data_IF_039781497895
#
_entry.id   IF_039781497895
#
_cell.length_a   1.000
_cell.length_b   1.000
_cell.length_c   1.000
_cell.angle_alpha   90.00
_cell.angle_beta   90.00
_cell.angle_gamma   90.00
#
_symmetry.space_group_name_H-M   'P 1'
#
loop_
_entity.id
_entity.type
_entity.pdbx_description
1 polymer ?
#
# COMPACT_ATOMS: atom_id res chain seq x y z
N UNK A 1 -49.82 76.00 7.44
CA UNK A 1 -49.86 76.41 6.55
C UNK A 1 -49.32 76.11 5.62
N UNK A 2 -49.88 75.48 4.06
CA UNK A 2 -48.83 75.19 2.91
C UNK A 2 -48.03 74.10 2.95
N UNK A 3 -47.86 73.18 2.57
CA UNK A 3 -48.18 72.66 0.92
C UNK A 3 -46.54 73.13 0.33
N UNK A 4 -45.60 72.36 -0.05
CA UNK A 4 -45.78 71.18 -1.36
C UNK A 4 -44.75 70.28 -1.27
N UNK A 5 -45.14 68.95 -1.48
CA UNK A 5 -45.06 68.19 -2.67
C UNK A 5 -43.85 68.46 -3.78
N UNK A 6 -43.09 67.05 -4.59
CA UNK A 6 -43.41 66.41 -5.53
C UNK A 6 -41.99 65.74 -5.53
N UNK A 7 -41.67 64.50 -5.68
CA UNK A 7 -42.45 63.19 -6.50
C UNK A 7 -41.58 61.98 -6.30
N UNK A 8 -42.25 60.99 -6.17
CA UNK A 8 -41.60 59.66 -6.03
C UNK A 8 -41.42 59.35 -7.96
N UNK A 9 -41.15 57.69 -7.19
CA UNK A 9 -40.92 56.71 -8.94
C UNK A 9 -39.45 56.79 -8.86
N UNK A 10 -39.05 55.65 -8.92
CA UNK A 10 -39.20 54.14 -9.56
C UNK A 10 -38.84 53.54 -10.84
N UNK A 11 -38.06 52.35 -10.75
CA UNK A 11 -37.31 51.86 -12.00
C UNK A 11 -35.94 50.67 -11.73
N UNK A 12 -36.60 49.70 -11.72
CA UNK A 12 -36.08 48.30 -10.79
C UNK A 12 -35.48 47.54 -11.87
N UNK A 13 -34.42 47.15 -11.55
CA UNK A 13 -33.96 45.45 -12.10
C UNK A 13 -33.21 45.48 -13.41
N UNK A 14 -31.92 45.74 -13.74
CA UNK A 14 -31.35 44.46 -14.31
C UNK A 14 -29.92 44.01 -13.83
N UNK A 15 -29.58 43.01 -13.63
CA UNK A 15 -27.99 42.22 -13.31
C UNK A 15 -26.69 42.63 -14.00
N UNK A 16 -25.79 43.45 -14.03
CA UNK A 16 -24.50 43.30 -14.57
C UNK A 16 -23.77 42.26 -13.94
N UNK A 17 -24.23 41.20 -15.44
CA UNK A 17 -22.65 40.48 -16.03
C UNK A 17 -22.88 40.51 -17.33
N UNK A 18 -21.81 41.13 -18.02
CA UNK A 18 -20.84 40.60 -18.83
C UNK A 18 -19.88 41.74 -19.53
N UNK A 19 -18.80 40.86 -18.93
CA UNK A 19 -17.74 41.54 -19.71
C UNK A 19 -17.26 40.19 -20.71
N UNK A 20 -17.98 40.24 -21.59
CA UNK A 20 -17.82 40.15 -23.32
C UNK A 20 -17.53 41.20 -24.35
N UNK A 21 -16.26 41.42 -24.66
CA UNK A 21 -16.39 41.72 -25.89
C UNK A 21 -14.72 43.11 -25.97
N UNK A 22 -13.85 42.34 -25.97
CA UNK A 22 -12.86 42.58 -27.35
C UNK A 22 -11.44 41.65 -27.36
N UNK A 23 -10.85 41.29 -28.02
CA UNK A 23 -10.82 41.25 -29.31
C UNK A 23 -10.42 39.93 -30.08
N UNK A 24 -10.97 39.87 -31.16
CA UNK A 24 -10.39 38.96 -32.24
C UNK A 24 -9.24 39.39 -33.33
N UNK A 25 -8.33 38.75 -33.50
CA UNK A 25 -7.49 38.91 -34.92
C UNK A 25 -6.43 37.91 -34.43
N UNK A 26 -5.34 36.92 -34.63
CA UNK A 26 -5.80 36.46 -35.96
C UNK A 26 -4.37 36.16 -36.28
N UNK A 27 -3.55 35.00 -36.13
CA UNK A 27 -2.40 34.81 -36.76
C UNK A 27 -2.15 32.86 -36.38
N UNK A 28 -1.90 32.40 -37.37
CA UNK A 28 -2.03 30.79 -36.98
C UNK A 28 -0.68 30.45 -36.46
N UNK A 29 -0.50 29.15 -35.92
CA UNK A 29 0.94 28.50 -35.60
C UNK A 29 0.72 27.63 -34.25
N UNK A 30 1.36 26.44 -34.37
CA UNK A 30 1.30 25.66 -33.45
C UNK A 30 0.10 25.34 -32.27
N UNK A 31 -0.54 24.69 -32.15
CA UNK A 31 -1.26 23.75 -31.05
C UNK A 31 -0.26 23.14 -30.22
N UNK A 32 0.27 23.59 -29.25
CA UNK A 32 0.87 22.69 -27.91
C UNK A 32 -0.07 22.73 -27.26
N UNK A 33 -0.19 21.35 -27.43
CA UNK A 33 -1.58 20.30 -26.53
C UNK A 33 -0.36 20.15 -24.78
N UNK A 34 -0.25 21.45 -24.29
CA UNK A 34 0.47 21.59 -22.62
C UNK A 34 -0.43 20.47 -22.00
N UNK A 35 0.13 19.27 -22.38
CA UNK A 35 -0.43 18.15 -21.35
C UNK A 35 0.15 18.54 -20.11
N UNK A 36 -0.50 19.00 -19.09
CA UNK A 36 -0.50 18.73 -17.79
C UNK A 36 0.05 17.27 -17.48
N UNK A 37 1.39 17.08 -17.26
CA UNK A 37 1.79 15.66 -16.48
C UNK A 37 2.00 16.09 -15.49
N UNK A 38 1.08 15.71 -14.44
CA UNK A 38 0.86 15.29 -13.16
C UNK A 38 2.24 14.60 -13.01
N UNK A 39 3.37 15.65 -12.72
CA UNK A 39 4.60 14.55 -13.04
C UNK A 39 4.52 15.27 -10.88
N UNK A 40 5.76 13.42 -10.49
CA UNK A 40 5.79 13.34 -9.15
C UNK A 40 6.14 14.25 -8.90
N UNK A 41 5.69 15.20 -7.80
CA UNK A 41 6.14 16.26 -7.17
C UNK A 41 7.14 15.86 -6.27
N UNK A 42 8.59 16.08 -6.78
CA UNK A 42 9.87 15.96 -5.81
C UNK A 42 9.13 17.01 -4.22
N UNK A 43 9.45 15.78 -3.44
CA UNK A 43 9.38 16.77 -1.75
C UNK A 43 9.14 18.31 -1.60
N UNK A 44 9.62 18.77 -2.55
CA UNK A 44 9.65 20.22 -2.66
C UNK A 44 8.61 20.67 -3.24
N UNK A 45 7.41 19.94 -3.52
CA UNK A 45 5.84 20.91 -3.60
C UNK A 45 4.94 19.86 -2.86
N UNK A 46 5.22 18.92 -2.06
CA UNK A 46 3.96 18.59 -1.05
C UNK A 46 4.03 19.84 -0.08
N UNK A 47 2.72 19.75 0.20
CA UNK A 47 2.45 20.50 1.08
C UNK A 47 3.13 22.01 1.03
N UNK A 48 3.06 22.68 -0.09
CA UNK A 48 3.75 23.78 -0.12
C UNK A 48 5.07 23.91 0.14
N UNK A 49 5.68 22.75 -0.05
CA UNK A 49 7.12 22.12 0.48
C UNK A 49 7.19 23.12 1.82
N UNK A 50 6.33 22.61 3.08
CA UNK A 50 5.93 22.55 4.42
C UNK A 50 7.18 22.01 5.11
N UNK A 51 7.42 20.62 4.97
CA UNK A 51 8.24 20.08 5.36
C UNK A 51 9.65 19.91 4.84
N UNK A 52 10.01 20.61 4.15
CA UNK A 52 11.10 20.66 2.85
C UNK A 52 12.30 21.05 4.50
N UNK A 53 13.32 20.20 4.35
CA UNK A 53 14.38 19.75 5.57
C UNK A 53 14.39 19.14 7.32
N UNK A 54 12.69 18.68 6.84
CA UNK A 54 12.35 17.77 7.70
C UNK A 54 13.14 16.42 8.13
N UNK A 55 14.22 16.27 8.61
CA UNK A 55 14.60 14.85 8.28
C UNK A 55 14.22 13.80 8.39
N UNK A 56 13.09 13.11 9.38
CA UNK A 56 12.66 12.16 9.25
C UNK A 56 11.02 11.82 8.49
N UNK A 57 10.92 13.18 7.35
CA UNK A 57 9.68 13.29 6.63
C UNK A 57 10.25 11.92 5.13
N UNK A 58 9.39 10.88 4.90
CA UNK A 58 9.53 10.06 4.32
C UNK A 58 8.17 9.56 3.39
N UNK A 59 7.39 10.63 3.39
CA UNK A 59 5.91 10.27 2.72
C UNK A 59 4.65 10.70 4.15
N UNK A 60 3.88 10.62 4.09
CA UNK A 60 2.55 10.72 5.02
C UNK A 60 2.14 9.32 5.18
N UNK A 61 2.22 9.59 6.67
CA UNK A 61 2.13 8.06 7.00
C UNK A 61 0.10 7.54 7.13
N UNK A 62 -0.14 6.90 6.95
CA UNK A 62 -1.62 6.13 6.46
C UNK A 62 -2.01 6.06 7.67
N UNK A 63 -2.87 6.50 8.62
CA UNK A 63 -3.89 6.01 9.69
C UNK A 63 -5.25 6.44 9.85
N UNK A 64 -5.62 6.01 8.12
CA UNK A 64 -6.73 5.82 7.90
C UNK A 64 -7.63 4.54 8.62
N UNK A 65 -8.76 4.53 9.04
CA UNK A 65 -9.19 3.29 9.61
C UNK A 65 -9.35 3.18 10.90
N UNK A 66 -8.21 4.37 11.56
CA UNK A 66 -8.36 4.45 13.27
C UNK A 66 -8.67 5.73 13.54
N UNK A 67 -9.48 5.80 15.06
CA UNK A 67 -10.04 6.68 15.33
C UNK A 67 -9.40 7.51 16.40
N UNK A 68 -8.26 7.02 16.64
CA UNK A 68 -7.03 7.48 17.05
C UNK A 68 -5.84 7.51 16.75
N UNK A 69 -4.91 8.30 16.55
CA UNK A 69 -3.40 8.32 16.34
C UNK A 69 -2.89 9.26 17.06
N UNK A 70 -1.30 8.53 17.45
CA UNK A 70 -0.41 9.16 18.37
C UNK A 70 0.70 9.33 17.61
N UNK A 71 1.24 10.58 17.81
CA UNK A 71 2.19 11.23 17.48
C UNK A 71 3.31 12.28 18.46
N UNK A 72 4.69 11.38 18.33
CA UNK A 72 5.42 11.70 19.15
C UNK A 72 6.02 13.04 19.50
N UNK A 73 6.17 13.69 20.57
CA UNK A 73 6.38 14.94 20.41
C UNK A 73 8.18 14.81 21.36
N UNK A 74 9.02 15.25 20.34
CA UNK A 74 10.28 15.08 21.34
C UNK A 74 10.81 13.71 20.41
N UNK A 75 10.70 13.24 19.21
CA UNK A 75 11.00 11.71 18.33
C UNK A 75 12.27 12.09 17.73
N UNK A 76 13.14 11.22 17.65
CA UNK A 76 14.60 11.13 17.18
C UNK A 76 15.85 11.18 18.03
N UNK A 77 16.81 10.85 17.39
CA UNK A 77 17.95 10.91 18.52
C UNK A 77 18.52 11.97 19.24
N UNK A 78 18.00 13.08 18.87
CA UNK A 78 18.10 14.64 19.63
C UNK A 78 16.89 14.90 20.40
N UNK A 79 15.84 14.51 19.90
CA UNK A 79 14.31 14.51 20.27
C UNK A 79 14.05 16.05 19.48
N UNK A 80 14.21 16.50 18.48
CA UNK A 80 13.48 17.54 18.14
C UNK A 80 12.40 17.80 16.93
N UNK A 81 12.14 16.41 17.21
CA UNK A 81 11.07 16.45 15.62
C UNK A 81 9.51 15.70 16.36
N UNK A 82 9.04 16.15 15.81
CA UNK A 82 7.21 14.98 15.75
C UNK A 82 8.05 13.93 15.07
N UNK A 83 6.97 12.65 15.77
CA UNK A 83 7.34 11.15 14.88
C UNK A 83 5.72 10.54 14.74
N UNK A 84 5.09 10.05 13.68
CA UNK A 84 6.02 10.32 12.45
C UNK A 84 5.59 11.85 11.68
N UNK A 85 6.22 12.79 11.00
CA UNK A 85 6.65 13.73 10.75
C UNK A 85 5.23 14.43 9.88
N UNK A 86 4.62 13.37 9.33
CA UNK A 86 2.95 13.44 8.23
C UNK A 86 2.13 12.47 8.83
N UNK A 87 0.96 12.42 8.61
CA UNK A 87 0.01 11.31 8.90
C UNK A 87 -1.43 11.97 7.88
N UNK A 88 -1.93 10.85 7.31
CA UNK A 88 -3.14 10.88 6.90
C UNK A 88 -4.35 10.39 7.96
N UNK A 89 -5.33 10.86 8.01
CA UNK A 89 -6.42 10.46 9.11
C UNK A 89 -7.71 10.52 8.21
N UNK A 90 -8.65 9.44 8.98
CA UNK A 90 -10.32 9.81 8.51
C UNK A 90 -11.05 11.12 8.92
N UNK A 91 -11.83 11.57 7.68
CA UNK A 91 -12.68 12.95 8.64
C UNK A 91 -13.08 12.48 10.05
N UNK A 92 -12.98 12.89 11.21
CA UNK A 92 -13.47 12.91 12.86
C UNK A 92 -12.54 12.46 13.65
N UNK A 93 -11.37 11.57 12.99
CA UNK A 93 -10.19 10.96 13.66
C UNK A 93 -10.10 12.29 14.94
N UNK A 94 -9.26 11.09 16.35
CA UNK A 94 -8.29 12.34 17.23
C UNK A 94 -6.66 11.63 16.83
N UNK A 95 -6.15 12.76 17.28
CA UNK A 95 -5.25 13.24 17.11
C UNK A 95 -4.41 13.18 18.36
N UNK A 96 -4.27 12.35 18.92
CA UNK A 96 -2.76 12.57 20.24
C UNK A 96 -1.61 12.57 20.36
N UNK A 97 -0.74 14.23 20.62
CA UNK A 97 0.31 14.31 20.88
C UNK A 97 0.91 13.64 21.81
N UNK A 98 1.59 12.78 22.24
CA UNK A 98 2.39 12.38 23.47
C UNK A 98 4.04 12.84 23.37
N UNK A 99 4.28 13.27 24.56
CA UNK A 99 6.04 13.68 24.91
C UNK A 99 6.39 12.44 25.80
N UNK A 100 7.49 12.39 24.98
CA UNK A 100 8.70 11.35 24.67
C UNK A 100 9.89 12.01 26.30
N UNK A 101 9.57 13.37 26.65
CA UNK A 101 10.26 13.80 27.43
C UNK A 101 12.04 14.20 26.95
N UNK A 102 12.06 13.90 25.71
CA UNK A 102 13.51 13.91 24.77
C UNK A 102 13.57 15.66 24.07
N UNK A 103 14.90 16.34 24.24
CA UNK A 103 15.17 17.41 23.23
C UNK A 103 14.57 18.41 24.14
N UNK A 104 14.18 18.82 25.36
CA UNK A 104 13.86 20.01 26.45
C UNK A 104 12.01 19.90 26.23
N UNK A 105 11.65 21.29 26.14
CA UNK A 105 10.25 21.95 26.32
C UNK A 105 10.02 21.87 24.62
N UNK A 106 8.99 21.03 24.44
CA UNK A 106 8.42 21.29 23.06
C UNK A 106 6.70 21.56 23.29
N UNK A 107 6.06 22.08 22.09
CA UNK A 107 4.48 22.51 22.27
C UNK A 107 4.41 22.19 20.56
N UNK A 108 3.26 21.99 20.35
CA UNK A 108 2.31 21.71 18.76
C UNK A 108 1.47 23.06 19.06
N UNK A 109 2.01 23.52 17.58
CA UNK A 109 1.20 24.72 17.44
C UNK A 109 0.77 24.64 15.82
N UNK A 110 -0.62 25.02 15.90
CA UNK A 110 -1.06 24.84 13.82
C UNK A 110 -0.62 26.23 13.42
N UNK A 111 -0.61 26.19 12.37
CA UNK A 111 0.59 27.89 11.61
C UNK A 111 -1.24 28.74 11.56
N UNK A 112 -2.57 27.87 11.13
CA UNK A 112 -3.66 28.92 10.95
C UNK A 112 -4.52 29.03 12.20
N UNK A 113 -4.27 28.87 13.29
CA UNK A 113 -4.54 28.89 14.82
C UNK A 113 -5.72 27.08 14.90
N UNK A 114 -5.96 26.61 14.06
CA UNK A 114 -7.26 25.29 14.61
C UNK A 114 -6.85 24.61 15.55
N UNK A 115 -5.41 24.57 16.00
CA UNK A 115 -4.64 23.88 17.62
C UNK A 115 -3.73 24.33 17.78
N UNK A 116 -3.75 24.65 19.32
CA UNK A 116 -2.58 25.27 20.34
C UNK A 116 -2.39 24.66 21.37
N UNK A 117 -1.74 23.42 21.66
CA UNK A 117 -1.39 22.70 23.04
C UNK A 117 -0.79 23.78 24.09
N UNK A 118 -0.54 25.06 23.72
CA UNK A 118 0.22 26.44 24.71
C UNK A 118 1.21 26.34 25.08
N UNK A 119 2.15 26.76 26.10
CA UNK A 119 3.80 26.67 26.44
C UNK A 119 4.83 25.42 26.50
N UNK A 120 5.22 25.29 26.38
CA UNK A 120 6.58 24.38 25.76
C UNK A 120 6.50 23.67 27.05
N UNK A 121 6.39 22.42 26.75
CA UNK A 121 6.54 21.37 27.96
C UNK A 121 7.32 20.34 27.86
N UNK A 122 8.32 19.40 29.14
CA UNK A 122 9.50 18.65 28.96
C UNK A 122 9.12 17.70 29.60
N UNK A 123 8.35 17.61 30.58
CA UNK A 123 7.12 16.03 31.16
C UNK A 123 6.67 15.20 30.45
N UNK A 124 7.81 14.31 30.50
CA UNK A 124 7.18 12.95 29.28
C UNK A 124 6.14 12.15 29.61
N UNK A 125 5.21 11.73 28.88
CA UNK A 125 3.57 11.18 29.24
C UNK A 125 2.66 12.38 28.98
N UNK A 126 3.16 13.91 29.08
CA UNK A 126 2.38 14.92 28.84
C UNK A 126 1.57 14.25 27.38
N UNK A 127 0.12 14.59 27.68
CA UNK A 127 -0.19 14.44 26.16
C UNK A 127 -1.27 15.74 25.83
N UNK A 128 -1.33 16.16 24.62
CA UNK A 128 -2.29 17.00 24.12
C UNK A 128 -3.29 16.16 22.39
N UNK A 129 -4.32 16.54 22.70
CA UNK A 129 -5.48 16.17 21.73
C UNK A 129 -6.54 16.91 21.09
N UNK A 130 -6.45 16.45 19.63
CA UNK A 130 -7.39 17.14 19.03
C UNK A 130 -8.24 16.57 17.65
N UNK A 131 -9.65 16.52 18.13
CA UNK A 131 -10.20 16.01 16.85
C UNK A 131 -10.68 16.61 16.33
N UNK A 132 -10.15 16.23 14.65
CA UNK A 132 -10.88 17.02 13.72
C UNK A 132 -12.64 16.94 13.35
N UNK A 133 -13.36 17.28 13.82
CA UNK A 133 -14.31 16.97 13.64
C UNK A 133 -15.29 17.85 12.58
N UNK A 134 -15.03 19.13 12.05
CA UNK A 134 -14.98 19.90 11.14
C UNK A 134 -14.26 19.88 9.68
N UNK A 135 -13.05 19.15 9.43
CA UNK A 135 -12.13 18.72 8.92
C UNK A 135 -12.63 17.92 7.66
N UNK A 136 -12.93 18.11 6.54
CA UNK A 136 -13.12 17.47 5.30
C UNK A 136 -12.02 16.86 4.47
N UNK A 137 -12.36 16.13 3.12
CA UNK A 137 -11.21 15.20 2.69
C UNK A 137 -10.84 16.17 2.14
N UNK A 138 -9.12 16.39 1.80
CA UNK A 138 -8.11 16.90 1.33
C UNK A 138 -7.91 18.08 2.47
N UNK A 139 -8.21 18.35 3.00
CA UNK A 139 -7.76 19.15 4.11
C UNK A 139 -6.41 18.99 4.43
N UNK A 140 -5.53 20.04 4.96
CA UNK A 140 -4.33 19.89 5.36
C UNK A 140 -3.92 20.84 6.80
N UNK A 141 -3.47 20.16 7.37
CA UNK A 141 -2.86 21.07 8.78
C UNK A 141 -1.48 21.14 9.35
N UNK A 142 -0.74 21.73 8.57
CA UNK A 142 0.60 22.23 9.27
C UNK A 142 0.77 23.04 10.63
N UNK A 143 1.54 22.27 11.18
CA UNK A 143 2.43 22.49 12.71
C UNK A 143 3.33 22.64 13.25
N UNK A 144 3.90 22.95 14.17
CA UNK A 144 5.55 23.21 14.43
C UNK A 144 5.03 22.84 16.21
N UNK A 145 6.62 23.24 16.43
CA UNK A 145 7.15 23.24 17.88
C UNK A 145 7.58 24.80 17.65
N UNK A 146 7.31 25.53 18.13
CA UNK A 146 7.63 27.14 18.82
C UNK A 146 8.72 27.53 18.76
N UNK A 147 9.30 26.59 19.97
CA UNK A 147 10.93 26.67 20.30
C UNK A 147 11.52 26.06 19.06
N UNK A 148 11.43 25.35 18.11
CA UNK A 148 12.34 24.32 17.47
C UNK A 148 11.82 24.23 15.88
N UNK A 149 11.09 25.22 15.47
CA UNK A 149 10.57 25.07 14.26
C UNK A 149 11.76 25.63 13.22
N UNK A 150 12.62 26.44 13.38
CA UNK A 150 13.69 26.98 13.17
C UNK A 150 14.83 26.11 12.77
N UNK A 151 15.06 24.98 13.39
CA UNK A 151 15.57 23.64 13.44
C UNK A 151 15.01 22.67 12.85
N UNK A 152 13.79 23.08 12.07
CA UNK A 152 12.56 22.17 11.40
C UNK A 152 11.64 21.25 12.17
N UNK A 153 11.28 21.36 13.39
CA UNK A 153 10.10 20.61 13.94
C UNK A 153 8.99 21.29 13.49
N UNK A 154 8.73 20.69 12.55
CA UNK A 154 7.66 20.79 11.66
C UNK A 154 6.57 19.92 11.80
N UNK A 155 5.60 18.75 11.48
CA UNK A 155 4.77 18.31 10.84
C UNK A 155 3.35 18.71 10.20
N UNK A 156 2.71 17.48 9.56
CA UNK A 156 1.39 17.96 8.84
C UNK A 156 0.25 16.61 9.69
N UNK A 157 -0.90 17.21 9.78
CA UNK A 157 -2.07 16.35 9.80
C UNK A 157 -2.64 16.64 8.34
N UNK A 158 -3.14 15.61 7.37
CA UNK A 158 -3.94 15.13 6.29
C UNK A 158 -4.90 14.42 6.59
N UNK A 159 -6.33 14.79 6.18
CA UNK A 159 -7.80 14.36 6.20
C UNK A 159 -8.41 13.75 4.96
N UNK A 160 -8.33 12.17 5.20
CA UNK A 160 -9.37 11.69 3.77
C UNK A 160 -8.37 11.21 2.62
N UNK A 161 -8.09 12.51 2.17
CA UNK A 161 -6.77 12.02 0.72
C UNK A 161 -6.07 13.07 1.08
N UNK A 162 -4.74 12.78 0.23
CA UNK A 162 -3.71 13.58 0.08
C UNK A 162 -3.08 13.01 -1.61
N UNK A 163 -2.26 13.94 -2.37
CA UNK A 163 -1.70 13.33 -2.85
C UNK A 163 -0.23 13.73 -2.64
N UNK A 164 0.66 12.67 -2.03
CA UNK A 164 1.37 12.68 -1.24
C UNK A 164 1.85 10.87 -1.17
N UNK A 165 3.05 10.72 -1.23
CA UNK A 165 3.47 9.10 -1.21
C UNK A 165 3.18 8.57 0.30
N UNK A 166 2.12 7.71 0.35
CA UNK A 166 1.75 6.93 1.04
C UNK A 166 2.52 5.78 2.20
N UNK A 167 2.90 5.78 3.30
CA UNK A 167 4.01 5.16 4.27
C UNK A 167 2.54 4.39 5.06
N UNK A 168 2.80 2.99 5.19
CA UNK A 168 2.19 1.79 5.78
C UNK A 168 2.51 2.26 7.25
N UNK A 169 1.99 2.76 8.40
CA UNK A 169 2.55 2.78 9.38
C UNK A 169 2.46 1.45 10.33
N UNK A 170 1.64 0.53 10.25
CA UNK A 170 1.85 -0.96 10.53
C UNK A 170 2.72 -1.91 9.49
N UNK A 171 3.85 -1.25 8.39
CA UNK A 171 5.18 -2.32 7.86
C UNK A 171 5.90 -1.64 8.22
N UNK A 172 5.99 -2.71 9.71
CA UNK A 172 7.04 -2.55 10.71
C UNK A 172 8.59 -2.65 10.26
N UNK A 173 9.07 -1.35 10.07
CA UNK A 173 10.49 -1.13 10.21
C UNK A 173 11.57 -1.31 9.70
N UNK A 174 12.02 -0.80 8.14
CA UNK A 174 13.48 -0.21 7.51
C UNK A 174 13.95 0.59 6.94
N UNK A 175 15.09 1.13 7.77
CA UNK A 175 15.58 2.01 8.10
C UNK A 175 16.64 2.42 6.40
N UNK A 176 17.05 3.04 5.65
CA UNK A 176 18.01 3.37 4.70
C UNK A 176 18.50 2.32 3.94
N UNK A 177 18.17 2.36 2.79
CA UNK A 177 19.39 2.32 1.23
C UNK A 177 18.57 3.39 0.68
N UNK A 178 19.18 4.20 0.26
CA UNK A 178 19.79 5.06 -1.24
C UNK A 178 20.25 3.94 -2.41
N UNK A 179 19.80 4.30 -3.17
CA UNK A 179 20.44 4.04 -4.68
C UNK A 179 20.59 2.35 -5.52
N UNK A 180 19.66 2.72 -6.18
CA UNK A 180 18.69 1.17 -7.43
C UNK A 180 18.24 2.02 -8.07
N UNK A 181 18.62 2.50 -9.43
CA UNK A 181 17.76 2.90 -10.62
C UNK A 181 17.28 1.02 -11.14
N UNK A 182 16.01 1.05 -10.70
CA UNK A 182 16.19 -0.22 -11.46
C UNK A 182 14.21 -0.22 -11.59
N UNK A 183 14.40 0.32 -13.30
CA UNK A 183 12.85 0.54 -13.99
C UNK A 183 12.43 -0.94 -13.81
N UNK A 184 11.33 -1.16 -13.34
CA UNK A 184 10.78 -2.95 -13.48
C UNK A 184 9.35 -2.92 -12.48
N UNK A 185 8.39 -2.35 -13.25
CA UNK A 185 6.68 -1.99 -12.61
C UNK A 185 7.04 -2.50 -10.72
N UNK A 186 6.49 -1.23 -10.51
CA UNK A 186 6.03 -1.41 -9.26
C UNK A 186 4.34 -1.83 -9.49
N UNK A 187 4.41 -2.69 -8.91
CA UNK A 187 2.99 -3.48 -9.28
C UNK A 187 1.81 -2.58 -8.24
N UNK A 188 0.74 -2.17 -9.56
CA UNK A 188 -0.64 -2.20 -9.08
C UNK A 188 -0.98 -2.92 -9.05
N UNK A 189 -2.16 -3.32 -8.08
CA UNK A 189 -2.97 -4.54 -7.18
C UNK A 189 -2.61 -5.03 -5.55
N UNK A 190 -1.07 -4.72 -5.48
CA UNK A 190 -0.49 -5.27 -4.11
C UNK A 190 -0.06 -4.36 -3.26
N UNK A 191 0.29 -2.94 -3.64
CA UNK A 191 1.25 -2.34 -2.97
C UNK A 191 2.60 -2.59 -2.77
N UNK A 192 3.00 -2.61 -1.87
CA UNK A 192 4.59 -2.71 -1.27
C UNK A 192 4.41 -4.10 -0.96
N UNK A 193 3.57 -5.01 -1.04
CA UNK A 193 3.46 -6.00 -0.23
C UNK A 193 4.74 -7.63 -0.62
N UNK A 194 4.95 -7.11 -1.83
CA UNK A 194 5.75 -7.85 -2.55
C UNK A 194 7.30 -7.45 -2.55
N UNK A 195 7.44 -5.99 -1.66
CA UNK A 195 8.87 -5.32 -1.60
C UNK A 195 10.07 -6.23 -1.59
N UNK A 196 9.94 -6.72 -0.95
CA UNK A 196 10.90 -8.09 -0.09
C UNK A 196 11.06 -9.58 -0.77
N UNK A 197 10.07 -9.50 -1.24
CA UNK A 197 9.83 -11.16 -2.21
C UNK A 197 10.54 -11.21 -3.32
N UNK A 198 11.65 -12.04 -2.95
CA UNK A 198 12.51 -12.35 -4.22
C UNK A 198 12.37 -13.25 -5.54
N UNK A 199 11.23 -13.70 -5.42
CA UNK A 199 11.14 -14.34 -6.71
C UNK A 199 9.27 -13.58 -7.59
N UNK A 200 9.12 -12.41 -7.16
CA UNK A 200 7.77 -11.51 -7.49
C UNK A 200 8.42 -10.74 -8.72
N UNK A 201 7.57 -11.13 -10.16
CA UNK A 201 8.43 -10.88 -11.46
C UNK A 201 6.55 -10.35 -11.62
N UNK A 202 5.42 -9.95 -10.57
CA UNK A 202 4.40 -10.23 -11.13
C UNK A 202 2.69 -11.16 -11.19
N UNK A 203 2.09 -10.97 -11.17
CA UNK A 203 0.75 -12.30 -11.23
C UNK A 203 0.34 -13.16 -12.01
N UNK A 204 0.61 -14.49 -12.07
CA UNK A 204 0.67 -15.37 -12.68
C UNK A 204 -0.59 -15.48 -13.35
N UNK A 205 -1.46 -15.42 -14.32
CA UNK A 205 -2.42 -15.47 -14.56
C UNK A 205 -2.85 -16.82 -14.63
N UNK A 206 -3.90 -17.61 -13.78
CA UNK A 206 -4.05 -18.93 -13.44
C UNK A 206 -5.70 -19.48 -13.50
N UNK A 207 -6.71 -18.22 -14.22
CA UNK A 207 -7.83 -18.15 -14.50
C UNK A 207 -8.28 -19.48 -15.40
N UNK A 208 -9.39 -19.31 -15.54
CA UNK A 208 -9.70 -21.15 -16.36
C UNK A 208 -9.88 -22.49 -15.54
N UNK A 209 -8.87 -22.28 -14.49
CA UNK A 209 -8.72 -24.03 -13.57
C UNK A 209 -9.72 -23.55 -12.41
N UNK A 210 -9.64 -24.95 -12.23
CA UNK A 210 -11.16 -25.38 -11.31
C UNK A 210 -9.87 -25.14 -10.01
N UNK A 211 -8.89 -25.34 -9.96
CA UNK A 211 -7.82 -25.79 -8.62
C UNK A 211 -6.41 -25.75 -9.16
N UNK A 212 -5.74 -25.00 -8.54
CA UNK A 212 -4.35 -24.07 -8.86
C UNK A 212 -3.46 -24.76 -7.67
N UNK A 213 -2.17 -24.86 -8.05
CA UNK A 213 -1.31 -25.21 -6.53
C UNK A 213 -0.36 -24.28 -6.70
N UNK A 214 -0.07 -23.60 -5.01
CA UNK A 214 1.03 -23.15 -4.83
C UNK A 214 1.87 -23.84 -4.07
N UNK A 215 3.35 -23.80 -3.82
CA UNK A 215 4.49 -24.77 -3.54
C UNK A 215 4.71 -23.70 -1.98
N UNK A 216 5.29 -24.25 -0.96
CA UNK A 216 5.12 -24.10 0.03
C UNK A 216 6.78 -24.20 0.25
N UNK A 217 7.73 -23.43 0.41
CA UNK A 217 9.03 -23.81 -0.09
C UNK A 217 9.78 -23.81 -1.24
N UNK A 218 9.45 -22.75 -1.76
CA UNK A 218 9.75 -22.21 -2.91
C UNK A 218 11.34 -21.77 -2.95
N UNK A 219 12.03 -21.22 -3.84
CA UNK A 219 13.43 -20.71 -4.12
C UNK A 219 14.29 -21.51 -3.88
N UNK A 220 15.81 -21.17 -3.41
CA UNK A 220 16.78 -21.63 -3.35
C UNK A 220 17.07 -22.38 -1.70
N UNK A 221 16.23 -21.58 -1.07
CA UNK A 221 16.12 -21.49 0.76
C UNK A 221 15.19 -22.08 1.52
N UNK A 222 14.13 -22.67 0.11
CA UNK A 222 13.15 -23.26 1.10
C UNK A 222 12.30 -21.74 1.51
N UNK A 223 12.72 -20.79 1.48
CA UNK A 223 11.74 -19.44 1.82
C UNK A 223 10.64 -18.34 1.42
N UNK A 224 10.34 -19.07 0.18
CA UNK A 224 9.40 -18.46 -0.48
C UNK A 224 8.02 -19.22 -0.74
N UNK A 225 7.14 -18.89 -1.44
CA UNK A 225 6.18 -19.30 -2.21
C UNK A 225 5.79 -18.88 -3.39
N UNK A 226 5.89 -20.17 -4.13
CA UNK A 226 5.94 -20.04 -5.76
C UNK A 226 4.84 -21.17 -6.31
N UNK A 227 4.05 -19.84 -7.62
CA UNK A 227 4.22 -18.76 -7.49
C UNK A 227 4.12 -17.95 -6.44
N UNK A 228 4.53 -16.34 -5.91
CA UNK A 228 3.87 -15.68 -5.16
C UNK A 228 2.87 -14.99 -5.38
N UNK A 229 2.33 -14.68 -6.51
CA UNK A 229 1.20 -14.16 -7.01
C UNK A 229 0.30 -14.83 -7.51
N UNK A 230 -0.89 -15.23 -7.95
CA UNK A 230 -1.87 -15.95 -9.03
C UNK A 230 -2.82 -14.89 -8.71
N UNK A 231 -3.96 -15.08 -9.98
CA UNK A 231 -5.30 -14.79 -10.13
C UNK A 231 -5.89 -15.95 -10.71
N UNK A 232 -6.99 -15.98 -10.52
CA UNK A 232 -7.75 -17.19 -9.79
C UNK A 232 -9.12 -16.41 -10.34
N UNK A 233 -10.32 -17.26 -11.01
CA UNK A 233 -11.44 -17.08 -11.08
C UNK A 233 -12.35 -17.12 -9.50
N UNK A 234 -13.48 -16.39 -9.31
CA UNK A 234 -13.99 -17.15 -8.51
C UNK A 234 -14.58 -18.44 -8.64
N UNK A 235 -14.35 -19.01 -7.39
CA UNK A 235 -14.50 -20.47 -6.96
C UNK A 235 -13.69 -21.57 -7.12
N UNK A 236 -12.54 -20.76 -7.80
CA UNK A 236 -10.94 -21.80 -7.66
C UNK A 236 -10.48 -22.19 -6.75
N UNK A 237 -10.67 -23.67 -6.54
CA UNK A 237 -9.68 -24.06 -5.20
C UNK A 237 -8.23 -24.15 -5.43
N UNK A 238 -7.26 -23.29 -4.33
CA UNK A 238 -5.74 -23.47 -4.31
C UNK A 238 -5.06 -24.42 -3.41
N UNK A 239 -4.42 -25.02 -3.74
CA UNK A 239 -3.55 -25.61 -2.92
C UNK A 239 -2.59 -25.68 -2.80
N UNK A 240 -2.20 -25.02 -1.20
CA UNK A 240 -0.50 -25.10 -0.52
C UNK A 240 -0.32 -26.16 -0.63
N UNK A 241 0.99 -26.73 -1.19
CA UNK A 241 1.98 -28.44 -0.99
C UNK A 241 2.94 -27.82 -0.78
N UNK A 242 3.28 -28.87 0.79
CA UNK A 242 4.17 -28.12 1.40
C UNK A 242 5.68 -28.96 0.26
N UNK A 243 7.07 -28.37 0.17
CA UNK A 243 8.15 -29.01 -0.69
C UNK A 243 8.87 -29.90 0.37
N UNK A 244 9.33 -29.42 1.52
CA UNK A 244 10.01 -30.08 2.68
C UNK A 244 11.19 -29.10 2.95
N UNK A 245 11.38 -28.11 1.96
CA UNK A 245 12.50 -27.04 1.84
C UNK A 245 12.40 -26.19 3.21
N UNK A 246 13.27 -25.74 3.57
CA UNK A 246 13.29 -24.14 4.46
C UNK A 246 13.17 -24.38 5.78
N UNK A 247 12.34 -25.91 6.19
CA UNK A 247 11.96 -25.64 7.44
C UNK A 247 10.32 -25.79 7.71
N UNK A 248 9.79 -25.59 8.81
CA UNK A 248 8.33 -25.19 9.23
C UNK A 248 7.53 -24.13 8.62
N UNK A 249 6.97 -23.99 8.20
CA UNK A 249 6.13 -23.31 7.51
C UNK A 249 4.55 -23.15 7.39
N UNK A 250 3.78 -22.22 8.02
CA UNK A 250 2.13 -21.79 7.11
C UNK A 250 2.28 -20.67 6.28
N UNK A 251 0.77 -21.19 6.17
CA UNK A 251 -0.07 -20.24 5.22
C UNK A 251 -0.99 -19.48 6.16
N UNK A 252 -0.59 -18.17 5.80
CA UNK A 252 -2.34 -17.74 7.21
C UNK A 252 -2.59 -15.89 6.22
N UNK A 253 -3.58 -15.83 6.16
CA UNK A 253 -4.17 -14.71 5.52
C UNK A 253 -4.45 -13.12 6.31
N UNK A 254 -3.77 -12.37 6.12
CA UNK A 254 -3.78 -11.33 6.76
C UNK A 254 -5.28 -10.82 7.93
N UNK A 255 -6.21 -11.01 7.25
CA UNK A 255 -7.62 -10.97 7.49
C UNK A 255 -8.25 -12.12 7.74
N UNK A 256 -7.92 -13.10 8.51
CA UNK A 256 -8.58 -14.29 8.35
C UNK A 256 -9.31 -15.00 7.97
N UNK A 257 -9.18 -14.57 6.23
CA UNK A 257 -9.76 -15.66 5.52
C UNK A 257 -9.64 -16.75 5.81
N UNK A 258 -8.43 -17.21 6.15
CA UNK A 258 -8.12 -18.44 5.83
C UNK A 258 -6.70 -19.15 6.92
N UNK A 259 -6.47 -20.01 7.44
CA UNK A 259 -5.35 -20.29 8.72
C UNK A 259 -4.69 -21.86 8.31
N UNK A 260 -3.63 -21.99 7.49
CA UNK A 260 -3.23 -23.45 7.45
C UNK A 260 -2.53 -24.09 8.97
N UNK A 261 -2.86 -23.11 9.94
CA UNK A 261 -2.59 -23.41 11.41
C UNK A 261 -1.05 -23.35 11.88
N UNK A 262 -0.42 -23.99 12.83
CA UNK A 262 1.11 -23.89 13.18
C UNK A 262 2.05 -24.46 12.27
N UNK A 263 3.56 -24.01 11.79
CA UNK A 263 3.78 -24.09 10.86
C UNK A 263 4.65 -26.24 10.70
N UNK A 264 4.58 -26.26 9.72
CA UNK A 264 4.76 -27.18 9.30
C UNK A 264 5.78 -27.82 8.56
N UNK A 265 6.88 -28.50 8.69
CA UNK A 265 8.41 -28.91 7.87
C UNK A 265 7.84 -30.24 7.17
N UNK A 266 6.96 -30.80 7.08
CA UNK A 266 6.41 -32.55 5.90
C UNK A 266 6.07 -32.33 4.68
N UNK A 267 7.04 -33.05 3.74
CA UNK A 267 6.94 -32.74 2.51
C UNK A 267 5.48 -33.49 2.26
N UNK A 268 4.56 -32.88 0.97
CA UNK A 268 3.57 -33.42 0.93
C UNK A 268 2.53 -33.14 1.47
N UNK A 269 2.54 -32.37 2.80
CA UNK A 269 1.38 -31.97 3.44
C UNK A 269 1.08 -30.57 2.71
N UNK A 270 -0.41 -31.07 2.88
CA UNK A 270 -0.98 -30.32 2.12
C UNK A 270 -1.91 -29.04 2.33
N UNK A 271 -2.57 -28.20 2.26
CA UNK A 271 -3.87 -27.27 2.94
C UNK A 271 -4.66 -26.46 1.29
N UNK A 272 -5.94 -26.02 1.56
CA UNK A 272 -7.00 -25.94 0.76
C UNK A 272 -7.67 -25.22 0.99
N UNK A 273 -7.82 -23.62 0.21
CA UNK A 273 -9.23 -22.87 0.80
C UNK A 273 -9.96 -22.96 -1.01
N UNK A 274 -11.06 -22.53 -0.53
CA UNK A 274 -11.92 -22.47 -2.10
C UNK A 274 -12.65 -20.98 -2.18
N UNK A 275 -12.78 -19.94 -2.63
CA UNK A 275 -12.53 -18.80 -2.66
C UNK A 275 -14.59 -18.75 -3.40
N UNK A 276 -15.02 -19.52 -3.12
CA UNK A 276 -16.36 -18.95 -3.45
C UNK A 276 -17.75 -17.70 -3.18
N UNK A 277 -17.00 -17.20 -1.88
CA UNK A 277 -17.43 -15.96 -1.23
C UNK A 277 -16.91 -15.12 -2.02
N UNK A 278 -15.62 -14.96 -2.99
CA UNK A 278 -14.94 -13.65 -3.34
C UNK A 278 -15.70 -13.27 -4.32
N UNK A 279 -15.51 -12.04 -4.11
CA UNK A 279 -15.77 -11.14 -5.18
C UNK A 279 -14.22 -10.85 -6.40
N UNK A 280 -15.31 -10.47 -7.68
CA UNK A 280 -14.07 -9.88 -8.72
C UNK A 280 -13.18 -8.16 -8.17
N UNK A 281 -11.72 -8.38 -8.02
CA UNK A 281 -11.07 -7.42 -7.71
C UNK A 281 -10.92 -7.99 -6.24
N UNK A 282 -11.21 -8.73 -5.41
CA UNK A 282 -10.32 -9.32 -4.12
C UNK A 282 -9.00 -9.86 -4.29
N UNK A 283 -8.54 -9.49 -3.05
CA UNK A 283 -7.22 -9.63 -3.06
C UNK A 283 -6.69 -10.14 -1.22
N UNK A 284 -5.91 -11.40 -1.77
CA UNK A 284 -5.99 -12.05 -0.14
C UNK A 284 -4.52 -12.47 -0.10
N UNK A 285 -3.71 -11.09 0.60
CA UNK A 285 -2.51 -11.17 0.97
C UNK A 285 -2.16 -12.40 2.45
N UNK A 286 -1.44 -13.41 2.27
CA UNK A 286 -0.99 -13.94 2.92
C UNK A 286 0.83 -14.34 3.12
N UNK A 287 0.82 -14.81 4.22
CA UNK A 287 2.37 -14.90 4.76
C UNK A 287 2.30 -16.02 5.48
N UNK A 288 3.96 -16.95 5.49
CA UNK A 288 4.24 -18.00 6.81
C UNK A 288 5.00 -16.98 8.24
N UNK A 289 3.54 -16.82 8.75
CA UNK A 289 4.11 -16.24 9.92
C UNK A 289 5.48 -16.25 11.01
N UNK A 290 6.47 -17.08 11.19
CA UNK A 290 7.42 -17.15 11.55
C UNK A 290 8.96 -16.73 10.37
N UNK A 291 8.34 -16.36 8.79
CA UNK A 291 9.32 -16.01 7.93
C UNK A 291 8.72 -14.44 7.46
N UNK A 292 7.64 -14.13 7.94
CA UNK A 292 7.36 -12.62 7.07
C UNK A 292 8.55 -11.89 6.76
N UNK A 293 8.89 -11.81 8.09
CA UNK A 293 9.81 -10.64 7.76
C UNK A 293 10.95 -10.87 6.61
N UNK A 294 11.07 -11.78 6.39
CA UNK A 294 12.75 -12.63 5.39
C UNK A 294 11.87 -12.81 3.98
N UNK A 295 10.25 -12.00 3.90
CA UNK A 295 9.83 -12.04 2.48
C UNK A 295 9.30 -13.73 1.86
N UNK A 296 8.83 -14.06 3.04
CA UNK A 296 7.79 -15.06 2.73
C UNK A 296 6.23 -15.31 2.52
N UNK A 297 5.68 -13.94 1.91
CA UNK A 297 4.42 -13.67 1.32
C UNK A 297 4.16 -13.81 0.09
N UNK A 298 2.50 -14.06 -0.05
CA UNK A 298 2.12 -14.42 -1.23
C UNK A 298 0.87 -13.48 -1.32
N UNK A 299 0.49 -13.72 -2.67
CA UNK A 299 -1.37 -13.27 -2.87
C UNK A 299 -2.44 -14.11 -3.84
N UNK A 300 -3.29 -14.48 -3.54
CA UNK A 300 -4.48 -14.79 -4.39
C UNK A 300 -5.23 -13.11 -4.72
N UNK A 301 -5.56 -13.23 -6.07
CA UNK A 301 -6.11 -11.80 -6.71
C UNK A 301 -7.40 -13.02 -7.46
N UNK A 302 -8.62 -12.37 -7.23
CA UNK A 302 -9.84 -13.27 -7.31
C UNK A 302 -10.53 -12.55 -8.54
N UNK A 303 -10.65 -12.84 -10.01
CA UNK A 303 -11.78 -12.00 -11.24
C UNK A 303 -10.31 -11.17 -11.57
N UNK A 304 -10.23 -10.18 -10.78
CA UNK A 304 -9.40 -8.89 -11.95
C UNK A 304 -8.57 -8.37 -10.59
N UNK A 305 -7.00 -7.75 -11.19
CA UNK A 305 -5.75 -7.26 -10.08
C UNK A 305 -5.76 -6.19 -11.21
N UNK A 306 -5.20 -4.92 -10.94
CA UNK A 306 -4.66 -4.15 -11.69
C UNK A 306 -3.28 -4.31 -11.37
N UNK A 307 -2.79 -5.59 -11.78
CA UNK A 307 -1.60 -5.53 -11.80
C UNK A 307 -0.41 -6.33 -13.04
N UNK A 308 0.73 -6.46 -13.37
CA UNK A 308 1.18 -6.91 -14.64
C UNK A 308 0.88 -8.44 -14.35
N UNK A 309 0.51 -8.98 -15.10
CA UNK A 309 -0.29 -10.86 -15.64
C UNK A 309 1.09 -11.03 -16.50
N UNK A 310 1.77 -12.13 -15.57
CA UNK A 310 2.61 -13.34 -16.02
C UNK A 310 1.33 -13.88 -16.97
N UNK A 311 1.52 -14.62 -18.19
CA UNK A 311 1.09 -15.70 -18.99
C UNK A 311 -0.15 -15.64 -19.54
N UNK A 312 -0.44 -14.51 -19.46
CA UNK A 312 -1.81 -14.03 -19.93
C UNK A 312 -1.77 -13.86 -22.01
N UNK A 313 -2.27 -14.92 -22.76
CA UNK A 313 -2.25 -14.87 -23.75
C UNK A 313 -3.84 -14.05 -24.09
N UNK A 314 -4.18 -12.76 -23.68
CA UNK A 314 -5.45 -12.60 -24.31
C UNK A 314 -6.64 -11.58 -23.29
N UNK A 315 -6.43 -10.36 -23.31
CA UNK A 315 -7.68 -9.53 -22.98
C UNK A 315 -7.53 -8.17 -22.31
N UNK A 316 -6.73 -6.84 -23.09
CA UNK A 316 -7.05 -6.11 -23.32
C UNK A 316 -8.49 -5.65 -23.79
N UNK A 317 -8.88 -4.88 -22.42
CA UNK A 317 -10.56 -4.07 -22.55
C UNK A 317 -10.08 -2.79 -22.79
N UNK A 318 -10.19 -2.20 -24.07
CA UNK A 318 -9.69 -1.48 -24.52
C UNK A 318 -10.15 0.35 -24.52
N UNK A 319 -9.67 1.50 -24.97
CA UNK A 319 -10.29 2.00 -26.12
C UNK A 319 -8.86 2.50 -27.11
N UNK A 320 -9.47 2.75 -28.51
CA UNK A 320 -8.70 3.74 -29.28
C UNK A 320 -7.40 3.34 -30.33
N UNK A 321 -7.94 2.92 -31.54
CA UNK A 321 -7.40 3.58 -32.65
C UNK A 321 -6.55 3.10 -33.41
N UNK A 322 -6.50 2.17 -34.39
CA UNK A 322 -6.13 1.43 -35.74
C UNK A 322 -4.81 1.74 -36.30
N UNK A 323 -4.53 0.33 -36.51
CA UNK A 323 -4.07 0.41 -37.89
C UNK A 323 -3.63 -1.58 -37.73
N UNK A 324 -4.02 -2.25 -38.78
CA UNK A 324 -4.46 -3.28 -39.49
C UNK A 324 -3.12 -4.14 -39.28
N UNK A 325 -2.41 -4.94 -38.73
CA UNK A 325 -1.56 -5.87 -39.63
C UNK A 325 -2.48 -7.05 -39.98
N UNK A 326 -2.12 -7.98 -41.07
CA UNK A 326 -2.46 -9.10 -41.49
C UNK A 326 -2.32 -10.25 -40.86
N UNK A 327 -2.72 -11.57 -41.18
CA UNK A 327 -2.76 -12.45 -40.88
C UNK A 327 -1.79 -13.08 -41.95
N UNK A 328 -0.35 -12.77 -41.38
CA UNK A 328 0.95 -14.09 -41.92
C UNK A 328 2.00 -13.17 -41.27
N UNK A 329 2.29 -13.51 -40.03
CA UNK A 329 3.59 -13.40 -39.77
C UNK A 329 3.65 -14.67 -38.40
N UNK A 330 3.40 -15.90 -39.10
CA UNK A 330 3.36 -17.14 -38.00
C UNK A 330 4.88 -17.35 -37.98
N UNK A 331 5.93 -17.65 -36.68
CA UNK A 331 6.97 -18.19 -37.43
C UNK A 331 7.54 -18.17 -35.53
N UNK A 332 7.14 -19.61 -35.51
CA UNK A 332 7.75 -20.37 -33.98
C UNK A 332 9.01 -19.66 -33.17
N UNK A 333 9.10 -20.21 -31.85
CA UNK A 333 9.48 -20.89 -31.23
C UNK A 333 8.76 -21.45 -30.01
N UNK A 334 8.97 -22.81 -30.12
CA UNK A 334 8.55 -23.86 -29.21
C UNK A 334 10.10 -24.18 -28.46
N UNK A 335 10.06 -24.57 -27.38
CA UNK A 335 10.64 -25.28 -26.37
C UNK A 335 10.05 -25.87 -25.68
N UNK A 336 9.95 -26.98 -25.71
CA UNK A 336 8.87 -27.70 -24.23
C UNK A 336 10.04 -27.86 -23.38
N UNK A 337 9.44 -28.50 -22.32
CA UNK A 337 9.81 -29.32 -21.04
C UNK A 337 8.53 -29.69 -20.36
N UNK A 338 7.94 -30.67 -21.14
CA UNK A 338 7.26 -31.89 -20.23
C UNK A 338 7.76 -32.84 -19.83
N UNK A 339 6.97 -33.18 -18.47
CA UNK A 339 7.19 -34.39 -17.65
C UNK A 339 5.81 -34.44 -17.08
N UNK A 340 5.30 -35.41 -17.60
CA UNK A 340 3.73 -35.95 -16.71
C UNK A 340 4.46 -36.57 -16.07
N UNK A 341 3.48 -36.64 -14.57
CA UNK A 341 3.49 -37.65 -13.80
C UNK A 341 2.72 -37.98 -12.85
N UNK A 342 1.60 -38.25 -12.96
CA UNK A 342 -0.02 -38.53 -12.60
C UNK A 342 0.19 -39.70 -11.70
N UNK A 343 0.13 -40.43 -10.93
CA UNK A 343 -0.52 -41.26 -10.26
C UNK A 343 0.65 -42.53 -9.45
N UNK A 344 0.46 -42.73 -8.27
CA UNK A 344 0.03 -43.77 -7.66
C UNK A 344 0.68 -43.30 -5.69
N UNK A 345 -1.26 -43.20 -5.18
CA UNK A 345 -1.04 -43.44 -3.69
C UNK A 345 -0.98 -45.34 -3.60
N UNK A 346 -0.28 -45.47 -2.59
CA UNK A 346 -0.80 -46.45 -1.15
C UNK A 346 -0.06 -46.06 -0.33
N UNK A 347 -1.13 -45.55 0.77
CA UNK A 347 -0.87 -46.74 2.23
C UNK A 347 0.43 -47.22 2.56
N UNK A 348 0.98 -46.50 3.52
CA UNK A 348 1.93 -47.35 4.12
C UNK A 348 1.69 -46.97 6.18
N UNK A 349 0.53 -47.67 6.62
CA UNK A 349 0.34 -47.99 7.78
C UNK A 349 0.75 -49.31 8.21
N UNK A 350 1.63 -49.25 9.63
CA UNK A 350 2.07 -50.56 10.45
C UNK A 350 3.14 -51.37 9.66
N UNK A 351 4.42 -50.93 10.30
CA UNK A 351 5.18 -51.91 11.51
C UNK A 351 6.05 -51.32 12.19
N UNK A 352 5.99 -50.53 13.79
CA UNK A 352 6.52 -50.52 14.33
C UNK A 352 7.55 -52.52 14.47
N UNK A 353 8.87 -52.51 14.36
CA UNK A 353 9.66 -53.89 14.99
C UNK A 353 11.13 -53.77 13.90
N UNK A 354 12.44 -53.31 14.33
CA UNK A 354 13.18 -54.35 14.34
C UNK A 354 14.71 -53.50 14.21
N UNK A 355 14.66 -52.63 15.84
CA UNK A 355 16.22 -52.17 16.16
C UNK A 355 15.90 -52.91 17.46
N UNK A 356 16.49 -54.00 17.45
CA UNK A 356 17.32 -54.78 18.60
C UNK A 356 17.35 -56.35 18.45
N UNK A 357 18.07 -56.64 17.52
CA UNK A 357 19.15 -57.89 17.66
C UNK A 357 20.04 -58.39 16.93
N UNK A 358 21.07 -57.39 17.54
CA UNK A 358 22.56 -57.21 17.13
C UNK A 358 23.37 -57.20 17.73
N UNK A 359 23.30 -57.17 19.29
CA UNK A 359 23.63 -57.45 20.31
C UNK A 359 24.48 -58.70 20.69
N UNK A 360 24.34 -59.95 20.08
CA UNK A 360 24.54 -60.81 20.39
C UNK A 360 25.04 -62.09 19.14
N UNK A 361 25.98 -61.43 17.98
CA UNK A 361 26.83 -61.62 17.33
C UNK A 361 28.18 -61.29 17.34
N UNK A 362 28.99 -61.04 18.21
CA UNK A 362 30.16 -61.26 18.59
C UNK A 362 30.64 -61.94 19.79
N UNK A 363 30.73 -63.21 19.36
CA UNK A 363 31.08 -64.53 19.98
C UNK A 363 31.05 -65.50 18.34
#
# INVERSE_FOLDING_TARGET
MTRNADAAAEGDDAGSMSRRGFFRAGAAGAAVAAGVAAGSGTVAAQYDGWLEGVSNYDGTHDYRGQDEVTVEVGAGENGLRFGPAAILIDPGATVVWEWTGQGGGHNVVEENGAFDSGSAVAEEGTTFEHTFEDAGDGDTFNYYCGPHQSVGMKGVVAVGSVDDDLVDPQAEGGDGSDGGDGEGSGASGYGDWFENVGNYEGTRDLRGQDEVTVAVGGGENGLLFDPPAILVDQGTTVVWEWTGQGGGHNVVEENGAFDSGSAVAEEGTTFEHTFEDAGEGDVFRYACEPHQSVGMKGAVAVGAVDDDLLGGEGGSGGSGGGSGLSASDIGTLALGFGFAGALLVPLFYAAHQMAERNADRNA
#
